data_IF_948834924352
#
_entry.id   IF_948834924352
#
_cell.length_a   1.000
_cell.length_b   1.000
_cell.length_c   1.000
_cell.angle_alpha   90.00
_cell.angle_beta   90.00
_cell.angle_gamma   90.00
#
_symmetry.space_group_name_H-M   'P 1'
#
loop_
_entity.id
_entity.type
_entity.pdbx_description
1 polymer ?
#
# COMPACT_ATOMS: atom_id res chain seq x y z
N UNK A 1 -6.66 -3.56 28.06
CA UNK A 1 -6.29 -2.35 27.20
C UNK A 1 -5.85 -2.67 26.50
N UNK A 2 -5.66 -2.17 25.08
CA UNK A 2 -4.46 -2.85 24.19
C UNK A 2 -3.40 -2.21 24.46
N UNK A 3 -1.99 -2.47 23.89
CA UNK A 3 -0.88 -1.19 23.93
C UNK A 3 -0.89 -0.79 22.87
N UNK A 4 0.12 0.60 23.01
CA UNK A 4 -0.58 1.99 22.14
C UNK A 4 0.01 1.04 20.34
N UNK A 5 1.26 0.31 20.77
CA UNK A 5 1.46 -0.55 19.35
C UNK A 5 0.59 -1.57 18.75
N UNK A 6 -0.31 -2.28 19.39
CA UNK A 6 -1.30 -2.75 19.20
C UNK A 6 -2.43 -2.53 18.25
N UNK A 7 -3.38 -0.81 18.92
CA UNK A 7 -3.54 0.27 18.33
C UNK A 7 -3.06 0.39 17.47
N UNK A 8 -1.63 1.26 16.76
CA UNK A 8 -1.17 1.47 15.84
C UNK A 8 -1.19 0.45 14.52
N UNK A 9 -1.35 -0.81 15.12
CA UNK A 9 -1.08 -2.10 14.10
C UNK A 9 -1.92 -1.90 13.21
N UNK A 10 -3.53 -1.67 14.01
CA UNK A 10 -4.86 -2.27 13.89
C UNK A 10 -5.09 -0.50 13.25
N UNK A 11 -5.05 0.42 13.27
CA UNK A 11 -5.39 1.46 12.46
C UNK A 11 -4.98 1.07 10.86
N UNK A 12 -3.14 0.97 10.92
CA UNK A 12 -2.62 1.11 10.02
C UNK A 12 -3.11 -0.27 9.00
N UNK A 13 -3.33 -1.58 9.51
CA UNK A 13 -4.05 -2.69 8.66
C UNK A 13 -5.60 -1.92 8.31
N UNK A 14 -6.41 -1.70 8.95
CA UNK A 14 -7.34 -1.35 8.86
C UNK A 14 -7.16 0.09 7.53
N UNK A 15 -6.65 0.91 7.49
CA UNK A 15 -6.61 1.95 6.48
C UNK A 15 -5.94 1.35 5.10
N UNK A 16 -4.94 0.34 5.29
CA UNK A 16 -4.81 -0.69 4.16
C UNK A 16 -5.89 -1.62 3.27
N UNK A 17 -6.66 -1.97 4.12
CA UNK A 17 -7.47 -2.47 3.89
C UNK A 17 -8.51 -1.57 2.99
N UNK A 18 -9.02 -0.86 3.50
CA UNK A 18 -10.37 0.30 3.22
C UNK A 18 -9.96 0.89 1.35
N UNK A 19 -8.16 1.29 1.82
CA UNK A 19 -7.72 1.68 0.46
C UNK A 19 -7.89 0.40 -0.75
N UNK A 20 -7.43 -0.86 -0.19
CA UNK A 20 -8.20 -1.89 -1.36
C UNK A 20 -9.41 -2.06 -1.93
N UNK A 21 -9.90 -1.87 -0.94
CA UNK A 21 -11.57 -1.91 -0.91
C UNK A 21 -12.45 -0.77 -2.07
N UNK A 22 -11.20 0.39 -1.71
CA UNK A 22 -12.41 1.60 -2.25
C UNK A 22 -11.14 1.66 -3.79
N UNK A 23 -9.88 0.55 -4.23
CA UNK A 23 -9.56 0.87 -5.15
C UNK A 23 -10.23 -0.18 -6.02
N UNK A 24 -11.08 -1.44 -6.05
CA UNK A 24 -11.79 -2.24 -6.04
C UNK A 24 -13.44 -1.80 -6.51
N UNK A 25 -14.15 -0.77 -5.92
CA UNK A 25 -14.94 -0.90 -6.15
C UNK A 25 -15.15 0.50 -7.37
N UNK A 26 -13.87 1.51 -7.63
CA UNK A 26 -14.13 2.14 -8.42
C UNK A 26 -13.52 2.08 -9.24
N UNK A 27 -12.69 1.02 -9.55
CA UNK A 27 -11.74 0.57 -10.84
C UNK A 27 -12.66 -0.75 -11.22
N UNK A 28 -13.23 -1.80 -10.76
CA UNK A 28 -14.06 -2.28 -11.33
C UNK A 28 -15.02 -2.04 -12.24
N UNK A 29 -15.20 -0.89 -12.20
CA UNK A 29 -16.53 0.04 -13.11
C UNK A 29 -15.86 0.27 -14.47
N UNK A 30 -14.59 0.42 -14.42
CA UNK A 30 -13.87 0.68 -15.97
C UNK A 30 -12.42 -0.44 -16.10
N UNK A 31 -12.28 -1.12 -15.56
CA UNK A 31 -11.47 -2.21 -16.16
C UNK A 31 -11.38 -3.58 -15.31
N UNK A 32 -10.86 -4.71 -15.56
CA UNK A 32 -11.20 -5.91 -14.75
C UNK A 32 -9.99 -5.87 -14.15
N UNK A 33 -10.72 -6.17 -12.48
CA UNK A 33 -10.12 -5.87 -11.44
C UNK A 33 -9.98 -7.87 -10.82
N UNK A 34 -8.81 -7.69 -10.07
CA UNK A 34 -8.92 -9.16 -9.41
C UNK A 34 -8.04 -8.72 -8.13
N UNK A 35 -8.51 -9.17 -7.07
CA UNK A 35 -8.22 -8.74 -5.43
C UNK A 35 -7.52 -10.11 -5.25
N UNK A 36 -6.29 -10.44 -4.83
CA UNK A 36 -5.36 -11.24 -4.12
C UNK A 36 -6.14 -11.57 -2.85
N UNK A 37 -7.06 -12.09 -2.35
CA UNK A 37 -6.97 -12.75 -0.64
C UNK A 37 -5.93 -13.51 -0.36
N UNK A 38 -4.71 -13.25 -0.41
CA UNK A 38 -3.68 -13.45 0.79
C UNK A 38 -3.87 -13.48 2.56
N UNK A 39 -2.35 -13.63 2.80
CA UNK A 39 -2.92 -13.69 4.64
C UNK A 39 -2.71 -12.42 4.89
N UNK A 40 -2.30 -11.74 4.48
CA UNK A 40 -1.88 -10.03 4.68
C UNK A 40 -3.54 -8.89 4.50
N UNK A 41 -4.10 -9.70 3.39
CA UNK A 41 -5.43 -9.43 3.14
C UNK A 41 -6.38 -9.82 4.04
N UNK A 42 -6.27 -10.93 4.77
CA UNK A 42 -7.02 -11.28 6.05
C UNK A 42 -6.76 -10.53 6.97
N UNK A 43 -5.35 -10.68 7.52
CA UNK A 43 -5.26 -9.85 8.80
C UNK A 43 -5.55 -8.22 8.50
N UNK A 44 -5.69 -7.58 7.55
CA UNK A 44 -5.65 -5.98 7.32
C UNK A 44 -7.54 -6.29 7.04
N UNK A 45 -8.37 -7.15 6.96
CA UNK A 45 -9.84 -7.24 6.84
C UNK A 45 -10.49 -7.43 8.48
N UNK A 46 -9.55 -8.23 9.03
CA UNK A 46 -10.12 -8.64 10.53
C UNK A 46 -9.44 -7.31 11.07
N UNK A 47 -8.63 -6.49 11.08
CA UNK A 47 -8.39 -5.45 11.78
C UNK A 47 -9.39 -4.31 11.65
N UNK A 48 -9.67 -4.25 10.09
CA UNK A 48 -10.86 -3.06 10.06
C UNK A 48 -11.95 -3.50 10.95
N UNK A 49 -12.42 -4.64 10.32
CA UNK A 49 -13.72 -5.59 11.10
C UNK A 49 -14.23 -4.74 13.08
N UNK A 50 -12.67 -5.63 13.22
CA UNK A 50 -12.26 -5.10 14.56
C UNK A 50 -12.38 -3.46 15.08
N UNK A 51 -12.64 -2.51 14.59
CA UNK A 51 -12.48 -1.30 14.90
C UNK A 51 -14.40 -0.59 14.66
N UNK A 52 -14.68 0.49 15.36
CA UNK A 52 -16.07 0.74 15.36
C UNK A 52 -16.56 1.51 14.16
N UNK A 53 -17.82 1.18 14.03
CA UNK A 53 -18.80 1.62 12.53
C UNK A 53 -18.11 2.80 11.91
N UNK A 54 -17.85 4.10 12.91
CA UNK A 54 -17.47 4.91 12.81
C UNK A 54 -15.82 5.40 12.53
N UNK A 55 -15.15 4.60 12.91
CA UNK A 55 -13.62 4.44 12.46
C UNK A 55 -13.60 3.97 10.98
N UNK A 56 -14.31 3.10 10.42
CA UNK A 56 -14.54 2.32 9.50
C UNK A 56 -15.03 3.38 8.63
N UNK A 57 -15.75 4.02 8.76
CA UNK A 57 -16.36 4.94 7.71
C UNK A 57 -14.93 6.04 7.41
N UNK A 58 -14.80 6.66 8.52
CA UNK A 58 -13.52 7.31 8.51
C UNK A 58 -12.19 6.92 7.63
N UNK A 59 -12.25 5.86 7.81
CA UNK A 59 -11.20 5.42 6.81
C UNK A 59 -11.34 5.07 5.40
N UNK A 60 -12.88 4.54 5.20
CA UNK A 60 -13.68 4.39 3.92
C UNK A 60 -13.32 5.74 3.48
N UNK A 61 -13.72 6.77 3.60
CA UNK A 61 -14.10 8.07 3.39
C UNK A 61 -12.52 8.36 2.89
N UNK A 62 -11.59 8.81 3.81
CA UNK A 62 -10.07 8.99 3.51
C UNK A 62 -9.71 8.02 1.97
N UNK A 63 -9.71 6.74 2.35
CA UNK A 63 -9.00 6.02 1.16
C UNK A 63 -9.74 6.07 -0.26
N UNK A 64 -11.42 6.95 -0.06
CA UNK A 64 -12.21 7.15 -1.50
C UNK A 64 -11.34 8.79 -2.12
N UNK A 65 -10.82 9.35 -1.36
CA UNK A 65 -10.49 10.48 -1.64
C UNK A 65 -8.68 10.34 -2.32
N UNK A 66 -7.96 9.66 -1.33
CA UNK A 66 -6.68 9.13 -1.70
C UNK A 66 -7.16 8.51 -3.36
N UNK A 67 -8.18 7.40 -3.46
CA UNK A 67 -8.34 6.36 -4.95
C UNK A 67 -8.84 7.35 -5.71
N UNK A 68 -9.45 8.87 -5.74
CA UNK A 68 -9.77 9.43 -6.77
C UNK A 68 -8.68 10.20 -7.41
N UNK A 69 -7.87 10.74 -5.87
CA UNK A 69 -6.23 11.37 -6.60
C UNK A 69 -5.37 10.64 -7.11
N UNK A 70 -5.23 9.48 -6.95
CA UNK A 70 -3.78 8.33 -7.35
C UNK A 70 -4.66 8.14 -9.19
N UNK A 71 -5.93 7.65 -9.31
CA UNK A 71 -6.25 7.45 -10.23
C UNK A 71 -6.43 9.05 -11.26
N UNK A 72 -6.63 10.16 -11.03
CA UNK A 72 -6.11 11.19 -11.37
C UNK A 72 -5.05 11.14 -12.18
N UNK A 73 -3.73 11.17 -11.34
CA UNK A 73 -2.37 11.43 -11.89
C UNK A 73 -2.06 10.11 -12.22
N UNK A 74 -2.82 9.00 -12.42
CA UNK A 74 -1.80 7.45 -12.93
C UNK A 74 -3.19 6.86 -13.28
N UNK A 75 -3.44 7.45 -14.84
CA UNK A 75 -4.53 6.76 -15.47
C UNK A 75 -4.36 5.70 -15.85
N UNK A 76 -3.19 4.92 -16.09
CA UNK A 76 -2.63 3.11 -16.21
C UNK A 76 -3.89 2.49 -15.02
N UNK A 77 -4.13 3.31 -14.03
CA UNK A 77 -5.04 2.24 -12.92
C UNK A 77 -6.44 2.32 -13.08
N UNK A 78 -7.18 3.10 -14.20
CA UNK A 78 -8.38 2.81 -14.68
C UNK A 78 -8.39 2.54 -16.43
N UNK A 79 -7.93 3.31 -17.07
CA UNK A 79 -7.79 2.42 -18.46
C UNK A 79 -8.02 1.19 -18.43
N UNK A 80 -9.11 1.11 -19.46
CA UNK A 80 -9.52 -0.31 -20.30
C UNK A 80 -8.19 -0.65 -21.35
N UNK A 81 -7.33 -1.68 -21.11
CA UNK A 81 -6.41 -1.70 -22.05
C UNK A 81 -6.42 -2.83 -22.99
N UNK A 82 -7.70 -3.34 -22.86
CA UNK A 82 -8.20 -4.82 -23.35
C UNK A 82 -8.76 -5.29 -22.27
N UNK A 83 -9.68 -6.29 -23.38
CA UNK A 83 -10.64 -7.40 -21.95
C UNK A 83 -9.87 -8.43 -21.32
N UNK A 84 -8.45 -8.47 -21.84
CA UNK A 84 -7.71 -9.90 -21.19
C UNK A 84 -6.63 -9.28 -20.31
N UNK A 85 -6.50 -7.61 -20.22
CA UNK A 85 -6.03 -7.37 -19.26
C UNK A 85 -6.33 -7.07 -17.76
N UNK A 86 -5.67 -7.08 -16.64
CA UNK A 86 -6.24 -7.49 -15.48
C UNK A 86 -5.68 -7.09 -14.66
N UNK A 87 -5.94 -6.05 -13.91
CA UNK A 87 -5.34 -5.18 -12.56
C UNK A 87 -5.44 -5.63 -11.28
N UNK A 88 -4.63 -6.48 -11.01
CA UNK A 88 -4.37 -7.31 -9.60
C UNK A 88 -3.90 -6.00 -8.40
N UNK A 89 -4.97 -6.29 -7.41
CA UNK A 89 -4.52 -5.74 -6.42
C UNK A 89 -4.16 -6.56 -5.07
N UNK A 90 -3.19 -6.13 -4.87
CA UNK A 90 -2.56 -7.00 -3.29
C UNK A 90 -2.11 -6.23 -2.21
N UNK A 91 -2.38 -6.78 -0.81
CA UNK A 91 -1.83 -6.09 0.43
C UNK A 91 -0.64 -7.13 0.41
N UNK A 92 0.59 -6.14 0.43
CA UNK A 92 2.05 -6.52 0.83
C UNK A 92 2.01 -6.97 2.19
N UNK A 93 2.88 -8.06 2.53
CA UNK A 93 3.14 -8.50 3.51
C UNK A 93 4.24 -7.46 4.81
N UNK A 94 4.55 -7.84 5.90
CA UNK A 94 5.26 -6.58 6.91
C UNK A 94 6.70 -7.36 6.43
N UNK A 95 6.69 -8.97 6.33
CA UNK A 95 8.12 -8.90 5.99
C UNK A 95 8.97 -8.56 4.58
N UNK A 96 7.98 -8.01 3.55
CA UNK A 96 8.88 -7.20 2.67
C UNK A 96 9.00 -6.08 2.98
N UNK A 97 7.76 -5.60 3.59
CA UNK A 97 8.61 -3.95 4.22
C UNK A 97 10.17 -4.18 5.08
N UNK A 98 10.46 -5.17 6.28
CA UNK A 98 11.70 -5.57 6.77
C UNK A 98 12.78 -5.78 5.34
N UNK A 99 12.57 -6.15 4.44
CA UNK A 99 13.56 -6.05 3.54
C UNK A 99 14.00 -5.08 2.33
N UNK A 100 12.95 -3.92 3.22
CA UNK A 100 13.44 -2.40 2.36
C UNK A 100 12.33 -1.93 1.49
N UNK A 101 11.25 -2.87 1.39
CA UNK A 101 9.90 -2.42 0.45
C UNK A 101 9.10 -1.65 1.36
N UNK A 102 8.72 -0.58 0.71
CA UNK A 102 7.86 0.39 1.89
C UNK A 102 6.38 0.65 0.89
N UNK A 103 6.11 0.12 0.32
CA UNK A 103 4.91 0.11 -0.68
C UNK A 103 3.58 -0.99 0.36
N UNK A 104 2.81 -0.83 0.74
CA UNK A 104 1.90 -1.44 1.44
C UNK A 104 0.72 -1.76 0.63
N UNK A 105 0.03 -1.35 -0.59
CA UNK A 105 -0.71 -2.12 -1.19
C UNK A 105 -0.34 -1.46 -3.05
N UNK A 106 -0.34 -2.73 -3.80
CA UNK A 106 0.06 -2.62 -4.63
C UNK A 106 -0.85 -3.02 -5.80
N UNK A 107 -0.75 -2.23 -7.15
CA UNK A 107 -1.82 -2.26 -8.54
C UNK A 107 -0.71 -2.86 -9.75
N UNK A 108 -0.98 -3.87 -10.20
CA UNK A 108 0.01 -4.46 -10.69
C UNK A 108 -0.96 -5.04 -12.31
N UNK A 109 -0.22 -4.46 -13.21
CA UNK A 109 -1.27 -5.10 -14.93
C UNK A 109 -0.06 -5.97 -15.66
N UNK A 110 -0.05 -7.08 -15.24
CA UNK A 110 0.93 -8.24 -15.59
C UNK A 110 1.56 -8.08 -17.06
N UNK A 111 0.28 -7.93 -18.12
CA UNK A 111 0.53 -7.95 -19.18
C UNK A 111 1.22 -7.14 -19.97
N UNK A 112 0.80 -5.96 -18.94
CA UNK A 112 1.93 -4.94 -19.29
C UNK A 112 3.25 -4.34 -18.90
N UNK A 113 3.30 -5.24 -17.84
CA UNK A 113 4.57 -5.30 -17.12
C UNK A 113 4.62 -3.89 -16.21
N UNK A 114 3.39 -3.55 -15.91
CA UNK A 114 3.36 -2.20 -15.14
C UNK A 114 3.35 -2.86 -13.44
N UNK A 115 3.36 -1.95 -12.68
CA UNK A 115 3.11 -2.09 -11.26
C UNK A 115 2.81 -0.46 -10.55
N UNK A 116 2.50 -0.28 -9.16
CA UNK A 116 2.60 0.74 -8.78
C UNK A 116 2.18 0.60 -7.43
N UNK A 117 3.44 1.11 -6.46
CA UNK A 117 3.05 0.72 -5.21
C UNK A 117 2.85 1.81 -4.25
N UNK A 118 1.59 1.34 -3.45
CA UNK A 118 0.72 2.58 -2.70
C UNK A 118 1.54 2.18 -0.82
N UNK A 119 2.15 3.69 -0.25
CA UNK A 119 2.49 3.34 1.01
C UNK A 119 1.35 4.26 1.50
N UNK A 120 0.70 3.67 2.31
CA UNK A 120 -0.59 3.88 3.42
C UNK A 120 -0.17 4.58 4.57
N UNK A 121 -0.39 5.90 4.58
CA UNK A 121 -0.29 6.30 5.86
C UNK A 121 -1.26 6.98 6.47
N UNK A 122 -2.08 6.95 7.80
CA UNK A 122 -3.45 7.39 8.40
C UNK A 122 -2.66 8.72 9.14
N UNK A 123 -2.93 9.82 9.20
CA UNK A 123 -3.21 11.09 9.66
C UNK A 123 -1.50 10.78 10.31
N UNK A 124 -0.76 10.63 9.33
CA UNK A 124 1.14 11.06 9.71
C UNK A 124 0.73 12.45 8.95
N UNK A 125 1.12 13.13 10.20
CA UNK A 125 1.88 14.50 10.02
C UNK A 125 3.05 14.79 9.63
N UNK A 126 3.57 14.06 9.59
CA UNK A 126 5.29 13.97 8.73
C UNK A 126 5.20 12.64 7.84
N UNK A 127 5.82 12.84 6.87
CA UNK A 127 6.07 11.58 5.89
C UNK A 127 7.27 11.20 6.92
N UNK A 128 7.26 9.98 7.29
CA UNK A 128 8.61 9.41 8.16
C UNK A 128 9.29 8.87 6.64
N UNK A 129 10.72 9.68 6.96
CA UNK A 129 11.85 9.39 6.36
C UNK A 129 11.71 7.81 5.84
N UNK A 130 12.41 7.02 4.79
CA UNK A 130 12.57 5.98 4.59
C UNK A 130 13.52 5.91 5.92
N UNK A 131 13.59 4.76 6.63
CA UNK A 131 14.25 4.61 7.85
C UNK A 131 15.91 4.60 7.14
N UNK A 132 16.96 4.71 7.79
CA UNK A 132 18.02 5.12 6.81
C UNK A 132 18.47 3.54 7.90
N UNK A 133 19.62 3.06 7.46
CA UNK A 133 19.58 1.39 7.53
C UNK A 133 21.38 1.39 7.65
N UNK A 134 21.70 0.62 8.82
CA UNK A 134 23.02 0.55 8.74
C UNK A 134 23.22 -1.03 8.02
N UNK A 135 22.29 -1.74 7.24
CA UNK A 135 22.44 -2.83 6.80
C UNK A 135 21.88 -2.49 5.37
N UNK A 136 21.15 -2.31 4.55
CA UNK A 136 20.30 -1.69 3.16
C UNK A 136 21.11 -0.48 2.63
N UNK A 137 21.88 -0.92 1.36
CA UNK A 137 21.94 -0.05 0.52
C UNK A 137 20.65 0.03 -0.33
N UNK A 138 19.92 1.70 0.07
CA UNK A 138 18.78 1.96 -0.82
C UNK A 138 19.18 2.45 -1.61
N UNK A 139 19.98 3.07 -1.91
CA UNK A 139 20.31 3.29 -3.35
C UNK A 139 20.88 2.25 -4.29
N UNK A 140 21.65 1.36 -4.17
CA UNK A 140 21.71 0.59 -4.99
C UNK A 140 20.37 -0.55 -4.90
N UNK A 141 18.90 -0.22 -4.03
CA UNK A 141 17.93 -1.57 -3.93
C UNK A 141 17.13 -0.58 -4.80
N UNK A 142 17.05 0.99 -4.77
CA UNK A 142 15.97 1.53 -5.80
C UNK A 142 16.46 2.17 -6.79
N UNK A 143 17.90 2.54 -7.10
CA UNK A 143 18.40 3.04 -8.26
C UNK A 143 19.38 2.40 -9.01
N UNK A 144 19.65 1.22 -8.75
CA UNK A 144 21.19 0.65 -9.14
C UNK A 144 22.44 1.59 -8.77
N UNK A 145 22.61 2.47 -8.00
CA UNK A 145 23.53 3.22 -7.62
C UNK A 145 24.13 2.87 -6.06
N UNK A 146 25.36 2.23 -5.77
CA UNK A 146 26.10 1.53 -4.58
C UNK A 146 26.10 3.44 -4.17
N UNK A 147 25.78 3.29 -2.55
CA UNK A 147 26.21 4.42 -1.81
C UNK A 147 27.47 4.08 -0.94
N UNK A 148 27.84 5.55 -0.69
CA UNK A 148 29.26 5.21 -0.42
C UNK A 148 29.59 4.76 1.21
N UNK A 149 30.82 3.71 1.25
CA UNK A 149 30.63 3.41 3.16
C UNK A 149 30.72 4.37 3.82
N UNK A 150 30.86 6.24 3.73
CA UNK A 150 30.51 6.80 4.50
C UNK A 150 29.36 7.21 5.03
N UNK A 151 28.13 6.65 4.52
CA UNK A 151 26.79 6.52 4.63
C UNK A 151 26.51 5.33 5.82
N UNK A 152 26.98 4.31 5.46
CA UNK A 152 26.67 3.44 6.51
C UNK A 152 27.70 3.23 8.19
N UNK A 153 28.68 4.55 7.85
CA UNK A 153 29.46 5.03 9.23
C UNK A 153 28.77 5.55 9.82
N UNK A 154 27.83 5.99 9.35
CA UNK A 154 27.04 7.99 10.06
C UNK A 154 25.20 7.29 10.61
N UNK A 155 25.62 6.21 10.21
CA UNK A 155 23.91 5.65 10.15
C UNK A 155 23.74 4.30 11.27
#
# INVERSE_FOLDING_TARGET
MASKESKQMITGKSFEYSLLVQFEEKLKKQTNVQVIKNSSFQIAKECFESVSVLEQSEYSLSASFAVNFLMDIEPRLSNDIGKDDILQLEILSDDKGKKGDVRDVLAIRLLQKWEIGVSAKNNHHAVKHSRLSSSIDFGEKWFGIKVSKNYFDKV
#
